data_IF_656682307077
#
_entry.id   IF_656682307077
#
_cell.length_a   1.000
_cell.length_b   1.000
_cell.length_c   1.000
_cell.angle_alpha   90.00
_cell.angle_beta   90.00
_cell.angle_gamma   90.00
#
_symmetry.space_group_name_H-M   'P 1'
#
loop_
_entity.id
_entity.type
_entity.pdbx_description
1 polymer ?
#
# COMPACT_ATOMS: atom_id res chain seq x y z
N UNK A 1 -7.77 -13.27 16.71
CA UNK A 1 -8.94 -13.47 15.41
C UNK A 1 -7.33 -13.84 13.96
N UNK A 2 -7.40 -14.29 12.90
CA UNK A 2 -6.25 -14.48 12.36
C UNK A 2 -6.51 -13.53 11.09
N UNK A 3 -5.44 -12.98 11.07
CA UNK A 3 -5.37 -11.97 9.64
C UNK A 3 -5.34 -12.86 8.36
N UNK A 4 -4.65 -13.56 8.43
CA UNK A 4 -4.11 -14.73 7.42
C UNK A 4 -3.23 -15.68 7.47
N UNK A 5 -3.95 -16.72 6.66
CA UNK A 5 -3.14 -18.20 6.47
C UNK A 5 -2.95 -18.47 4.53
N UNK A 6 -1.98 -17.44 4.60
CA UNK A 6 -2.17 -17.21 2.87
C UNK A 6 -2.82 -16.28 2.40
N UNK A 7 -2.84 -15.83 1.48
CA UNK A 7 -3.11 -14.94 0.20
C UNK A 7 -2.89 -15.15 -1.30
N UNK A 8 -4.54 -14.09 -1.83
CA UNK A 8 -4.22 -14.38 -3.03
C UNK A 8 -3.60 -12.89 -3.96
N UNK A 9 -3.07 -12.92 -4.72
CA UNK A 9 -2.77 -12.01 -5.57
C UNK A 9 -3.45 -11.26 -6.98
N UNK A 10 -4.17 -10.11 -6.69
CA UNK A 10 -5.06 -9.84 -7.73
C UNK A 10 -4.55 -8.79 -8.59
N UNK A 11 -3.51 -9.18 -9.03
CA UNK A 11 -3.03 -7.70 -9.96
C UNK A 11 -3.97 -6.93 -10.79
N UNK A 12 -4.78 -7.17 -11.47
CA UNK A 12 -6.16 -6.19 -11.88
C UNK A 12 -6.94 -5.13 -10.61
N UNK A 13 -6.97 -5.85 -9.76
CA UNK A 13 -7.30 -5.40 -8.47
C UNK A 13 -6.87 -3.71 -7.52
N UNK A 14 -7.47 -2.94 -7.46
CA UNK A 14 -6.63 -2.04 -6.34
C UNK A 14 -6.18 -1.93 -5.52
N UNK A 15 -6.39 -3.32 -4.28
CA UNK A 15 -6.02 -3.82 -3.67
C UNK A 15 -5.46 -4.76 -4.12
N UNK A 16 -3.94 -5.96 -4.34
CA UNK A 16 -3.95 -6.66 -5.01
C UNK A 16 -3.94 -7.99 -4.38
N UNK A 17 -3.66 -7.34 -2.63
CA UNK A 17 -3.45 -8.62 -1.55
C UNK A 17 -4.69 -9.44 -1.15
N UNK A 18 -5.26 -10.18 -0.58
CA UNK A 18 -6.39 -10.76 -0.55
C UNK A 18 -6.07 -11.99 0.27
N UNK A 19 -5.79 -11.40 1.34
CA UNK A 19 -5.98 -12.67 2.58
C UNK A 19 -6.71 -13.70 2.93
N UNK A 20 -6.79 -15.25 3.19
CA UNK A 20 -7.63 -16.33 3.31
C UNK A 20 -7.58 -16.39 4.56
N UNK A 21 -8.72 -16.69 5.53
CA UNK A 21 -8.96 -17.40 6.62
C UNK A 21 -9.04 -16.35 7.38
N UNK A 22 -9.22 -15.12 6.95
CA UNK A 22 -9.44 -13.72 8.10
C UNK A 22 -10.65 -14.02 8.71
N UNK A 23 -10.79 -13.56 10.00
CA UNK A 23 -11.71 -13.17 10.97
C UNK A 23 -11.81 -14.27 11.84
N UNK A 24 -11.22 -16.15 11.36
CA UNK A 24 -10.61 -17.14 12.11
C UNK A 24 -10.35 -17.12 13.78
N UNK A 25 -11.44 -17.19 14.73
CA UNK A 25 -10.67 -17.23 15.83
C UNK A 25 -10.06 -18.91 16.91
N UNK A 26 -8.92 -18.79 16.17
CA UNK A 26 -7.95 -20.30 16.16
C UNK A 26 -7.92 -21.05 17.36
N UNK A 27 -8.34 -19.93 18.87
CA UNK A 27 -8.11 -20.15 20.01
C UNK A 27 -9.87 -21.38 20.46
N UNK A 28 -10.68 -21.19 19.40
CA UNK A 28 -11.51 -22.06 19.68
C UNK A 28 -10.86 -23.65 18.87
N UNK A 29 -10.67 -24.78 19.57
CA UNK A 29 -10.69 -25.71 19.51
C UNK A 29 -10.90 -26.69 18.01
N UNK A 30 -12.19 -26.37 18.04
CA UNK A 30 -13.07 -26.70 17.20
C UNK A 30 -12.77 -26.31 15.32
N UNK A 31 -12.30 -24.97 15.64
CA UNK A 31 -11.83 -24.25 14.20
C UNK A 31 -10.88 -24.58 14.08
N UNK A 32 -9.26 -24.63 15.27
CA UNK A 32 -7.94 -25.19 15.18
C UNK A 32 -7.88 -26.44 14.39
N UNK A 33 -9.01 -27.88 14.72
CA UNK A 33 -8.53 -28.90 14.63
C UNK A 33 -9.74 -29.41 13.56
N UNK A 34 -10.43 -28.46 12.82
CA UNK A 34 -10.92 -28.93 11.41
C UNK A 34 -10.14 -29.34 10.38
N UNK A 35 -10.38 -29.97 9.95
CA UNK A 35 -9.88 -30.90 8.66
C UNK A 35 -10.84 -29.83 7.57
N UNK A 36 -9.59 -28.82 6.55
CA UNK A 36 -10.43 -28.12 5.76
C UNK A 36 -9.56 -28.39 4.56
N UNK A 37 -10.01 -28.66 3.45
CA UNK A 37 -9.47 -28.66 2.07
C UNK A 37 -8.12 -27.30 2.28
N UNK A 38 -7.55 -27.30 1.94
CA UNK A 38 -6.38 -26.40 1.81
C UNK A 38 -6.95 -25.52 0.48
N UNK A 39 -6.96 -24.40 1.18
CA UNK A 39 -7.61 -23.44 -0.76
C UNK A 39 -6.37 -22.81 -0.76
N UNK A 40 -6.34 -23.10 -2.39
CA UNK A 40 -4.71 -22.13 -3.31
C UNK A 40 -4.87 -21.18 -2.55
N UNK A 41 -3.39 -20.47 -2.63
CA UNK A 41 -3.13 -18.99 -2.31
C UNK A 41 -1.69 -19.28 -3.41
N UNK A 42 -1.20 -17.45 -3.81
CA UNK A 42 -0.53 -17.13 -4.67
C UNK A 42 1.24 -17.10 -3.97
N UNK A 43 1.12 -16.74 -2.45
CA UNK A 43 2.17 -16.26 -1.81
C UNK A 43 2.08 -16.58 0.18
N UNK A 44 2.37 -16.80 0.71
CA UNK A 44 2.86 -16.61 2.07
C UNK A 44 3.31 -15.50 2.84
N UNK A 45 3.03 -14.27 3.41
CA UNK A 45 4.16 -13.54 3.88
C UNK A 45 4.68 -14.14 5.45
N UNK A 46 6.27 -13.68 5.50
CA UNK A 46 7.16 -14.15 6.17
C UNK A 46 7.07 -14.07 8.02
N UNK A 47 6.16 -14.04 8.18
CA UNK A 47 6.13 -14.19 9.79
C UNK A 47 6.31 -15.74 10.16
N UNK A 48 5.70 -16.58 9.38
CA UNK A 48 5.95 -17.74 8.93
C UNK A 48 6.22 -18.60 7.93
N UNK A 49 6.80 -18.47 7.08
CA UNK A 49 6.93 -19.23 5.74
C UNK A 49 8.27 -20.83 6.09
N UNK A 50 7.78 -21.95 5.16
CA UNK A 50 8.88 -23.04 5.35
C UNK A 50 9.03 -22.98 4.08
N UNK A 51 9.69 -23.55 2.79
CA UNK A 51 9.86 -23.52 1.97
C UNK A 51 10.97 -24.81 1.71
N UNK A 52 11.62 -25.64 0.99
CA UNK A 52 12.65 -26.43 0.47
C UNK A 52 13.69 -25.47 -0.14
N UNK A 53 14.75 -25.18 0.44
CA UNK A 53 15.55 -24.28 -0.13
C UNK A 53 16.39 -24.96 -1.68
N UNK A 54 16.10 -26.40 -2.23
CA UNK A 54 16.05 -26.92 -3.28
C UNK A 54 15.09 -25.90 -4.26
N UNK A 55 13.89 -25.37 -3.75
CA UNK A 55 12.80 -24.89 -4.82
C UNK A 55 13.79 -24.18 -5.85
N UNK A 56 14.38 -22.67 -5.22
CA UNK A 56 15.29 -22.05 -6.22
C UNK A 56 16.32 -21.77 -5.72
N UNK A 57 17.27 -21.11 -6.63
CA UNK A 57 18.69 -20.86 -5.74
C UNK A 57 18.47 -19.34 -5.76
N UNK A 58 17.23 -18.57 -6.78
CA UNK A 58 16.93 -16.99 -6.81
C UNK A 58 17.02 -16.59 -5.14
N UNK A 59 17.77 -15.39 -4.83
CA UNK A 59 17.25 -14.66 -3.54
C UNK A 59 16.29 -14.00 -3.41
N UNK A 60 15.73 -13.41 -2.49
CA UNK A 60 14.23 -12.56 -2.80
C UNK A 60 14.77 -11.46 -3.57
N UNK A 61 14.01 -10.55 -3.86
CA UNK A 61 14.10 -9.06 -4.48
C UNK A 61 15.08 -8.12 -4.06
N UNK A 62 15.83 -7.26 -4.30
CA UNK A 62 16.74 -6.49 -3.25
C UNK A 62 15.73 -4.87 -2.67
N UNK A 63 14.94 -5.57 -2.00
CA UNK A 63 14.05 -4.11 -1.65
C UNK A 63 14.24 -4.25 -0.20
N UNK A 64 13.63 -3.36 0.45
CA UNK A 64 14.17 -3.42 2.23
C UNK A 64 13.12 -3.47 2.69
N UNK A 65 11.41 -3.44 2.27
CA UNK A 65 10.37 -3.84 3.34
C UNK A 65 9.10 -3.81 2.11
N UNK A 66 8.29 -4.32 2.43
CA UNK A 66 6.89 -5.03 1.55
C UNK A 66 7.40 -5.57 0.26
N UNK A 67 6.54 -6.76 0.07
CA UNK A 67 6.67 -7.65 -1.59
C UNK A 67 7.66 -8.61 -1.96
N UNK A 68 8.18 -8.64 -0.81
CA UNK A 68 9.92 -9.90 -1.35
C UNK A 68 9.17 -11.14 -0.91
N UNK A 69 8.07 -10.77 0.01
CA UNK A 69 7.74 -12.01 0.24
C UNK A 69 6.43 -12.08 -1.16
N UNK A 70 5.64 -11.61 -1.30
CA UNK A 70 4.88 -11.48 -2.50
C UNK A 70 5.95 -11.87 -3.33
N UNK A 71 6.77 -11.21 -3.95
CA UNK A 71 7.49 -11.67 -5.23
C UNK A 71 7.93 -13.03 -5.22
N UNK A 72 8.30 -13.27 -4.28
CA UNK A 72 8.62 -14.99 -3.82
C UNK A 72 8.08 -15.69 -4.10
N UNK A 73 7.10 -15.40 -3.67
CA UNK A 73 5.69 -16.65 -3.85
C UNK A 73 5.25 -16.41 -4.63
N UNK A 74 4.83 -15.72 -5.88
CA UNK A 74 4.31 -15.26 -6.68
C UNK A 74 5.36 -16.09 -7.78
N UNK A 75 6.38 -16.31 -7.49
CA UNK A 75 7.67 -16.80 -8.73
C UNK A 75 8.41 -17.56 -8.34
N UNK A 76 8.39 -18.15 -6.88
CA UNK A 76 8.76 -19.94 -6.01
C UNK A 76 7.93 -20.30 -5.15
N UNK A 77 7.10 -20.12 -4.50
CA UNK A 77 6.80 -21.11 -3.16
C UNK A 77 5.03 -21.35 -3.29
N UNK A 78 4.70 -20.41 -4.35
CA UNK A 78 3.12 -19.80 -4.07
C UNK A 78 2.40 -20.94 -4.25
N UNK A 79 2.53 -22.01 -5.60
CA UNK A 79 2.69 -23.45 -5.92
C UNK A 79 2.68 -24.44 -5.14
N UNK A 80 3.64 -24.18 -4.03
CA UNK A 80 3.95 -25.62 -3.64
C UNK A 80 3.64 -25.41 -1.77
N UNK A 81 3.17 -23.85 -1.46
CA UNK A 81 3.12 -23.65 0.34
C UNK A 81 1.54 -24.59 0.22
N UNK A 82 1.95 -25.05 1.45
CA UNK A 82 0.84 -25.56 2.55
C UNK A 82 0.61 -24.69 4.22
N UNK A 83 -1.33 -24.28 4.00
CA UNK A 83 -1.08 -23.69 5.55
C UNK A 83 -2.31 -24.86 6.34
N UNK A 84 -1.78 -24.71 7.59
CA UNK A 84 -2.48 -25.83 8.52
C UNK A 84 -2.90 -25.13 9.62
N UNK A 85 -4.14 -24.87 10.21
CA UNK A 85 -5.33 -24.64 10.90
C UNK A 85 -4.00 -25.55 12.73
N UNK A 86 -3.91 -24.40 13.35
CA UNK A 86 -3.03 -24.93 14.56
C UNK A 86 -1.72 -24.61 14.42
N UNK A 87 -0.95 -24.42 13.50
CA UNK A 87 0.28 -23.71 13.24
C UNK A 87 0.45 -22.25 13.29
N UNK A 88 0.19 -21.62 13.95
CA UNK A 88 -0.02 -19.97 14.18
C UNK A 88 1.45 -18.95 14.30
N UNK A 89 1.26 -17.85 14.55
CA UNK A 89 2.14 -17.01 15.34
C UNK A 89 0.96 -15.74 15.07
N UNK A 90 1.74 -15.05 16.76
CA UNK A 90 0.89 -14.21 16.87
C UNK A 90 1.81 -12.96 16.80
N UNK A 91 1.19 -11.98 15.44
CA UNK A 91 1.80 -10.60 14.89
C UNK A 91 1.19 -9.10 15.06
N UNK A 92 1.84 -8.35 15.16
CA UNK A 92 1.21 -6.85 15.46
C UNK A 92 0.44 -6.41 14.09
N UNK A 93 -1.10 -6.27 14.49
CA UNK A 93 -1.60 -5.56 13.50
C UNK A 93 -1.07 -4.58 12.43
N UNK A 94 -1.85 -4.33 11.23
CA UNK A 94 -1.39 -3.56 10.20
C UNK A 94 -2.14 -2.16 10.01
N UNK A 95 -2.83 -2.04 10.60
CA UNK A 95 -3.50 -1.18 10.68
C UNK A 95 -3.21 0.44 10.98
N UNK A 96 -1.78 0.21 12.38
CA UNK A 96 -1.15 1.57 12.63
C UNK A 96 -0.15 1.41 11.53
N UNK A 97 0.38 -0.20 11.11
CA UNK A 97 1.68 0.16 9.93
C UNK A 97 1.54 1.00 8.90
N UNK A 98 0.46 1.73 8.35
CA UNK A 98 -0.39 2.23 7.03
C UNK A 98 0.06 3.53 7.56
N UNK A 99 1.28 4.59 6.90
CA UNK A 99 1.72 5.16 6.80
C UNK A 99 2.16 5.83 5.42
N UNK A 100 2.88 7.44 4.99
CA UNK A 100 3.43 7.46 4.17
C UNK A 100 4.86 6.93 3.44
N UNK A 101 5.49 6.31 4.04
CA UNK A 101 6.81 5.43 4.08
C UNK A 101 6.26 4.11 3.39
N UNK A 102 5.00 3.25 4.22
CA UNK A 102 4.66 2.12 3.60
C UNK A 102 4.36 2.25 2.07
N UNK A 103 3.75 3.64 1.96
CA UNK A 103 2.98 3.69 0.51
C UNK A 103 4.26 4.14 -0.63
N UNK A 104 5.12 4.32 -0.44
CA UNK A 104 6.43 4.64 -1.12
C UNK A 104 6.74 3.01 -1.71
N UNK A 105 6.82 2.40 -0.64
CA UNK A 105 7.51 0.82 -1.05
C UNK A 105 6.15 -0.08 -1.50
N UNK A 106 4.95 0.12 -1.28
CA UNK A 106 4.00 -0.48 -1.54
C UNK A 106 4.03 0.01 -3.69
N UNK A 107 4.16 1.47 -3.71
CA UNK A 107 4.01 1.92 -5.10
C UNK A 107 5.51 1.20 -5.99
N UNK A 108 6.49 1.62 -5.45
CA UNK A 108 7.91 0.54 -5.59
C UNK A 108 7.43 -0.37 -6.48
N UNK A 109 7.62 -1.08 -5.30
CA UNK A 109 7.64 -2.92 -5.41
C UNK A 109 6.82 -3.40 -6.01
N UNK A 110 5.26 -3.04 -5.22
CA UNK A 110 4.31 -3.61 -6.34
C UNK A 110 4.32 -3.60 -7.64
N UNK A 111 4.79 -2.27 -8.23
CA UNK A 111 5.12 -2.12 -10.04
C UNK A 111 6.65 -3.30 -10.28
N UNK A 112 7.10 -3.16 -9.58
CA UNK A 112 8.75 -4.16 -10.07
C UNK A 112 7.65 -5.67 -10.10
N UNK A 113 6.85 -5.91 -9.13
CA UNK A 113 6.50 -7.34 -8.99
C UNK A 113 4.92 -7.38 -10.43
N UNK A 114 4.70 -6.52 -10.09
CA UNK A 114 3.36 -6.94 -11.45
C UNK A 114 4.48 -6.50 -13.14
N UNK A 115 5.64 -6.08 -13.12
CA UNK A 115 6.41 -6.31 -14.16
C UNK A 115 6.54 -7.45 -13.95
N UNK A 116 7.59 -7.89 -13.63
CA UNK A 116 8.42 -8.96 -13.51
C UNK A 116 6.99 -10.49 -13.57
N UNK A 117 6.50 -10.62 -12.89
CA UNK A 117 5.56 -12.02 -12.69
C UNK A 117 4.26 -11.98 -13.62
N UNK A 118 3.76 -10.73 -14.21
CA UNK A 118 2.42 -11.25 -14.63
C UNK A 118 2.95 -10.58 -16.40
N UNK A 119 2.91 -11.16 -17.45
CA UNK A 119 3.35 -11.20 -18.97
C UNK A 119 2.23 -10.44 -19.41
N UNK A 120 1.01 -10.91 -18.97
CA UNK A 120 0.21 -9.80 -19.60
C UNK A 120 -0.35 -8.29 -18.67
N UNK A 121 0.77 -8.23 -18.19
CA UNK A 121 0.49 -6.80 -17.52
C UNK A 121 1.50 -5.56 -17.98
N UNK A 122 0.20 -4.51 -18.25
CA UNK A 122 0.78 -3.26 -19.27
C UNK A 122 0.42 -2.11 -18.60
N UNK A 123 1.00 -0.74 -19.21
CA UNK A 123 1.03 0.36 -18.64
C UNK A 123 -0.07 1.33 -17.71
N UNK A 124 -1.27 0.46 -18.78
CA UNK A 124 -2.81 1.19 -18.38
C UNK A 124 -2.80 0.31 -16.92
N UNK A 125 -2.61 -0.83 -16.61
CA UNK A 125 -3.07 -1.49 -15.20
C UNK A 125 -1.76 -0.49 -14.16
N UNK A 126 -0.70 -0.40 -14.23
CA UNK A 126 -0.07 0.30 -13.41
C UNK A 126 -0.67 1.58 -13.48
N UNK A 127 -0.84 2.74 -14.11
CA UNK A 127 -1.20 3.88 -13.95
C UNK A 127 -3.03 3.90 -13.74
N UNK A 128 -3.46 3.15 -13.98
CA UNK A 128 -5.28 3.00 -13.36
C UNK A 128 -4.86 3.13 -11.85
N UNK A 129 -4.22 2.14 -11.53
CA UNK A 129 -3.87 1.52 -9.87
C UNK A 129 -3.18 2.65 -9.36
N UNK A 130 -2.14 3.75 -9.88
CA UNK A 130 -1.74 4.71 -9.63
C UNK A 130 -2.80 6.31 -9.20
N UNK A 131 -3.17 6.01 -10.64
CA UNK A 131 -3.99 6.99 -10.70
C UNK A 131 -5.47 6.96 -9.21
N UNK A 132 -5.97 5.84 -9.50
CA UNK A 132 -7.14 5.68 -8.80
C UNK A 132 -6.78 5.69 -6.96
N UNK A 133 -5.82 5.35 -6.80
CA UNK A 133 -5.14 5.65 -5.35
C UNK A 133 -4.66 7.09 -4.59
N UNK A 134 -3.83 7.58 -5.71
CA UNK A 134 -3.56 8.70 -5.88
C UNK A 134 -4.86 10.37 -6.14
N UNK A 135 -5.72 9.50 -6.70
CA UNK A 135 -7.45 10.31 -6.32
C UNK A 135 -7.67 10.21 -4.98
N UNK A 136 -7.64 9.11 -4.72
CA UNK A 136 -8.46 8.60 -2.56
C UNK A 136 -7.79 9.45 -1.81
N UNK A 137 -6.29 9.71 -2.05
CA UNK A 137 -5.52 10.11 -1.13
C UNK A 137 -5.47 11.35 -1.35
N UNK A 138 -5.25 11.92 -2.62
CA UNK A 138 -5.48 13.57 -3.09
C UNK A 138 -6.71 14.16 -2.61
N UNK A 139 -7.67 13.21 -2.67
CA UNK A 139 -9.29 13.99 -2.48
C UNK A 139 -9.87 13.78 -1.43
N UNK A 140 -8.74 13.29 -0.38
CA UNK A 140 -9.28 12.80 1.27
C UNK A 140 -8.24 14.05 2.14
N UNK A 141 -7.76 15.08 1.56
CA UNK A 141 -6.37 15.66 2.24
C UNK A 141 -5.14 14.75 2.54
N UNK A 142 -4.93 13.53 2.04
CA UNK A 142 -3.75 12.59 2.14
C UNK A 142 -2.80 13.14 1.47
N UNK A 143 -2.15 14.27 1.50
CA UNK A 143 -1.35 15.09 0.77
C UNK A 143 0.32 14.44 0.87
N UNK A 144 0.79 14.00 2.09
CA UNK A 144 1.90 13.43 2.22
C UNK A 144 1.75 11.82 2.05
N UNK A 145 0.92 11.13 1.58
CA UNK A 145 0.56 9.50 1.11
C UNK A 145 0.82 9.91 -0.56
N UNK A 146 0.35 11.20 -0.75
CA UNK A 146 0.65 11.51 -2.16
C UNK A 146 1.44 11.66 -2.99
N UNK A 147 1.91 12.18 -2.16
CA UNK A 147 3.95 12.63 -2.49
C UNK A 147 4.90 11.70 -2.77
N UNK A 148 4.98 10.56 -1.45
CA UNK A 148 5.64 9.25 -1.24
C UNK A 148 5.26 8.30 -2.32
N UNK A 149 3.40 8.24 -2.45
CA UNK A 149 3.14 7.19 -3.80
C UNK A 149 3.85 7.80 -5.18
N UNK A 150 4.25 9.17 -4.94
CA UNK A 150 4.99 9.85 -6.35
C UNK A 150 6.05 8.95 -6.44
N UNK A 151 7.13 9.40 -5.12
CA UNK A 151 8.40 9.28 -5.11
C UNK A 151 8.54 7.48 -5.68
N UNK A 152 7.65 6.68 -4.77
CA UNK A 152 7.96 5.43 -4.76
C UNK A 152 7.56 4.93 -6.87
N UNK A 153 6.43 5.58 -7.45
CA UNK A 153 6.60 5.13 -8.77
C UNK A 153 7.57 5.59 -9.62
N UNK A 154 8.33 6.88 -9.56
CA UNK A 154 9.76 7.56 -9.76
C UNK A 154 10.51 6.85 -9.42
N UNK A 155 10.94 5.90 -8.02
CA UNK A 155 12.19 5.23 -8.01
C UNK A 155 11.75 3.71 -9.15
N UNK A 156 10.77 3.09 -9.55
CA UNK A 156 10.44 2.27 -10.09
C UNK A 156 10.81 2.98 -11.67
N UNK A 157 10.48 3.61 -11.68
CA UNK A 157 10.47 4.26 -13.45
C UNK A 157 11.85 4.28 -13.19
N UNK A 158 12.47 4.73 -12.46
CA UNK A 158 14.21 5.09 -12.62
C UNK A 158 15.48 3.57 -12.79
N UNK A 159 14.18 2.79 -13.07
CA UNK A 159 14.61 0.88 -13.54
C UNK A 159 15.57 0.39 -12.54
N UNK A 160 15.77 -1.04 -13.24
CA UNK A 160 16.86 -1.89 -12.36
C UNK A 160 18.14 -1.46 -11.59
N UNK A 161 18.82 -0.71 -12.72
CA UNK A 161 20.06 -0.25 -12.35
C UNK A 161 20.02 0.34 -10.96
N UNK A 162 19.14 1.72 -10.61
CA UNK A 162 18.94 2.40 -10.11
C UNK A 162 18.06 1.78 -8.84
N UNK A 163 17.77 0.93 -8.99
CA UNK A 163 17.16 0.18 -7.78
C UNK A 163 18.57 -0.59 -7.05
N UNK A 164 19.30 -1.29 -8.55
CA UNK A 164 20.63 -1.99 -7.54
C UNK A 164 21.61 -1.29 -6.79
N UNK A 165 21.81 -0.20 -7.19
CA UNK A 165 22.97 1.14 -6.73
C UNK A 165 22.31 1.91 -5.65
N UNK A 166 20.86 1.65 -5.40
CA UNK A 166 20.16 2.33 -4.28
C UNK A 166 20.72 1.52 -2.32
N UNK A 167 21.30 2.77 -1.99
CA UNK A 167 20.98 2.28 -0.30
C UNK A 167 20.06 2.16 0.19
N UNK A 168 19.73 1.26 0.63
CA UNK A 168 18.14 0.66 1.54
C UNK A 168 18.14 1.05 2.46
N UNK A 169 19.17 1.40 2.91
CA UNK A 169 19.16 1.30 4.03
C UNK A 169 19.16 3.12 4.76
N UNK A 170 20.13 3.75 4.23
CA UNK A 170 19.68 5.48 3.98
C UNK A 170 18.14 5.75 3.49
N UNK A 171 17.98 5.14 2.39
CA UNK A 171 16.75 5.70 1.51
C UNK A 171 15.62 5.59 2.62
N UNK A 172 15.76 4.03 3.58
CA UNK A 172 14.93 4.29 4.49
C UNK A 172 14.43 5.32 5.98
N UNK A 173 15.88 5.27 6.15
CA UNK A 173 16.06 6.30 7.32
C UNK A 173 15.60 7.73 6.73
N UNK A 174 15.94 7.93 5.33
CA UNK A 174 14.94 9.04 4.78
C UNK A 174 13.82 9.10 4.67
N UNK A 175 12.96 8.17 4.23
CA UNK A 175 11.56 7.65 4.10
C UNK A 175 10.78 7.85 5.48
N UNK A 176 11.30 7.49 6.87
CA UNK A 176 10.96 7.13 7.97
C UNK A 176 10.68 8.69 8.44
N UNK A 177 11.58 9.72 8.04
CA UNK A 177 11.44 10.92 8.81
C UNK A 177 9.97 11.75 8.64
N UNK A 178 9.16 11.28 7.71
CA UNK A 178 7.86 11.66 7.80
C UNK A 178 7.08 11.97 8.77
N UNK A 179 6.35 12.84 9.55
CA UNK A 179 5.51 13.20 10.44
C UNK A 179 4.26 13.14 10.23
N UNK A 180 3.76 13.75 8.67
CA UNK A 180 2.11 13.84 8.67
C UNK A 180 2.03 12.40 8.33
N UNK A 181 0.39 12.64 8.47
CA UNK A 181 -0.14 11.12 8.12
C UNK A 181 0.18 10.07 9.29
N UNK A 182 1.14 9.81 10.31
CA UNK A 182 1.70 9.37 11.32
C UNK A 182 0.77 9.14 12.13
N UNK A 183 0.23 7.74 12.16
CA UNK A 183 -0.83 7.42 13.31
C UNK A 183 0.38 7.80 15.19
N UNK A 184 -0.23 8.40 15.21
CA UNK A 184 0.11 8.67 16.74
C UNK A 184 -1.05 8.80 18.14
N UNK A 185 -0.42 9.18 19.08
CA UNK A 185 -1.26 9.81 20.38
C UNK A 185 -1.69 10.66 20.22
N UNK A 186 -3.38 11.08 20.57
CA UNK A 186 -3.66 12.14 20.25
C UNK A 186 -4.03 13.27 21.38
N UNK A 187 -3.86 14.26 21.29
CA UNK A 187 -3.81 15.10 22.52
C UNK A 187 -5.40 15.17 22.97
N UNK A 188 -6.19 15.56 24.18
CA UNK A 188 -7.06 14.93 24.98
C UNK A 188 -8.32 15.67 24.15
N UNK A 189 -7.81 17.07 23.78
CA UNK A 189 -8.93 17.75 22.70
C UNK A 189 -9.48 16.97 21.55
N UNK A 190 -7.94 16.32 20.52
CA UNK A 190 -9.00 15.68 19.57
C UNK A 190 -9.05 14.51 19.76
N UNK A 191 -8.95 13.43 21.23
CA UNK A 191 -9.30 12.08 21.49
C UNK A 191 -10.91 12.69 22.01
N UNK A 192 -11.13 13.80 22.40
CA UNK A 192 -12.39 14.28 22.61
C UNK A 192 -13.54 14.38 21.49
N UNK A 193 -13.16 14.28 20.69
CA UNK A 193 -13.89 14.73 19.31
C UNK A 193 -14.66 13.83 18.86
N UNK A 194 -16.26 13.86 19.42
CA UNK A 194 -16.81 12.71 18.82
C UNK A 194 -16.42 11.87 17.24
N UNK A 195 -16.86 10.50 17.48
CA UNK A 195 -16.55 9.63 16.29
C UNK A 195 -18.03 9.93 15.32
N UNK A 196 -17.95 10.43 13.96
CA UNK A 196 -18.56 10.95 13.22
C UNK A 196 -19.53 9.73 12.63
N UNK A 197 -20.62 9.62 13.01
CA UNK A 197 -21.42 8.06 12.41
C UNK A 197 -21.23 7.87 10.90
N UNK A 198 -20.95 7.36 10.18
CA UNK A 198 -21.04 6.96 8.90
C UNK A 198 -21.68 7.23 8.36
N UNK A 199 -22.31 7.93 7.40
CA UNK A 199 -23.55 7.99 6.31
C UNK A 199 -24.09 6.79 5.57
N UNK A 200 -25.12 6.56 5.15
CA UNK A 200 -25.24 5.25 4.32
C UNK A 200 -24.90 5.01 2.91
N UNK A 201 -24.34 4.15 2.52
CA UNK A 201 -23.31 3.92 1.23
C UNK A 201 -23.64 4.38 0.24
N UNK A 202 -25.04 4.62 -0.13
CA UNK A 202 -25.37 5.61 -1.72
C UNK A 202 -24.93 6.84 -0.94
N UNK A 203 -25.14 7.13 0.02
CA UNK A 203 -24.97 9.02 -0.22
C UNK A 203 -23.31 9.25 0.26
N UNK A 204 -22.27 8.26 0.86
CA UNK A 204 -20.80 8.27 0.38
C UNK A 204 -20.89 8.53 -1.22
N UNK A 205 -21.41 7.53 -1.70
CA UNK A 205 -20.81 7.10 -3.31
C UNK A 205 -21.45 8.27 -3.81
N UNK A 206 -22.40 8.63 -3.64
CA UNK A 206 -23.08 10.48 -3.95
C UNK A 206 -21.72 11.23 -4.01
N UNK A 207 -21.33 11.12 -2.63
CA UNK A 207 -20.26 12.47 -2.07
C UNK A 207 -19.26 12.05 -2.67
N UNK A 208 -18.36 11.05 -3.08
CA UNK A 208 -17.18 10.45 -3.94
C UNK A 208 -17.73 10.91 -5.27
N UNK A 209 -18.40 10.64 -6.13
CA UNK A 209 -19.02 10.93 -7.21
C UNK A 209 -18.82 12.17 -7.52
N UNK A 210 -19.55 13.18 -6.91
CA UNK A 210 -19.53 14.59 -6.58
C UNK A 210 -18.22 15.40 -6.78
N UNK A 211 -16.95 14.53 -5.92
CA UNK A 211 -15.97 15.09 -5.54
C UNK A 211 -15.00 15.29 -7.18
N UNK A 212 -15.33 14.32 -7.69
CA UNK A 212 -15.01 14.77 -9.51
C UNK A 212 -14.91 15.71 -9.94
N UNK A 213 -16.31 16.11 -10.24
CA UNK A 213 -16.60 17.79 -11.01
C UNK A 213 -16.32 18.98 -10.08
N UNK A 214 -16.80 18.42 -8.80
CA UNK A 214 -16.68 19.75 -7.37
C UNK A 214 -15.09 20.04 -6.83
N UNK A 215 -13.84 19.31 -7.92
CA UNK A 215 -12.26 19.24 -7.58
C UNK A 215 -12.37 19.05 -6.34
N UNK A 216 -12.62 18.33 -5.42
CA UNK A 216 -12.47 17.83 -4.25
C UNK A 216 -13.10 18.92 -3.62
N UNK A 217 -14.03 19.96 -3.99
CA UNK A 217 -14.74 20.92 -3.20
C UNK A 217 -14.13 22.78 -3.38
N UNK A 218 -12.91 22.12 -3.91
CA UNK A 218 -12.37 23.47 -4.40
C UNK A 218 -13.11 24.53 -5.02
N UNK A 219 -13.80 24.56 -6.24
CA UNK A 219 -14.75 25.07 -6.79
C UNK A 219 -16.10 25.51 -6.00
N UNK A 220 -16.01 24.89 -4.71
CA UNK A 220 -17.15 25.21 -3.97
C UNK A 220 -16.51 26.61 -3.28
N UNK A 221 -17.97 27.39 -3.02
CA UNK A 221 -18.20 28.76 -2.43
C UNK A 221 -17.56 28.33 -0.91
N UNK A 222 -16.53 29.26 -0.14
CA UNK A 222 -16.21 29.30 1.03
C UNK A 222 -17.81 28.69 1.81
N UNK A 223 -18.67 29.59 1.86
CA UNK A 223 -20.04 29.51 2.53
C UNK A 223 -20.26 28.63 3.00
N UNK A 224 -20.37 27.39 1.39
CA UNK A 224 -20.83 25.90 1.38
C UNK A 224 -19.23 24.78 2.22
N UNK A 225 -18.46 25.24 1.96
CA UNK A 225 -17.48 24.39 2.94
C UNK A 225 -17.56 24.94 4.30
N UNK A 226 -17.62 23.93 5.40
CA UNK A 226 -17.21 24.20 6.48
C UNK A 226 -15.82 24.12 7.66
N UNK A 227 -15.76 24.72 8.18
CA UNK A 227 -14.26 24.81 8.69
C UNK A 227 -14.19 23.55 9.99
N UNK A 228 -15.27 22.71 10.27
CA UNK A 228 -15.76 21.97 11.03
C UNK A 228 -15.05 20.78 11.27
N UNK A 229 -14.23 20.66 12.31
CA UNK A 229 -13.55 19.09 12.45
C UNK A 229 -14.79 17.66 12.26
N UNK A 230 -14.33 17.30 11.25
CA UNK A 230 -14.97 15.59 11.06
C UNK A 230 -13.90 14.52 11.66
N UNK A 231 -14.47 13.57 11.78
CA UNK A 231 -13.73 12.25 12.17
C UNK A 231 -14.01 11.29 10.85
N UNK A 232 -12.95 10.67 10.99
CA UNK A 232 -12.90 9.40 10.02
C UNK A 232 -12.39 7.96 10.33
N UNK A 233 -12.65 6.85 10.20
CA UNK A 233 -11.96 5.77 10.50
C UNK A 233 -10.57 5.90 9.74
N UNK A 234 -9.06 5.53 10.51
CA UNK A 234 -8.02 5.77 9.73
C UNK A 234 -7.32 5.09 8.49
N UNK A 235 -8.23 4.00 8.61
CA UNK A 235 -8.45 3.14 7.42
C UNK A 235 -8.71 3.62 6.14
N UNK A 236 -9.41 4.39 6.50
CA UNK A 236 -10.43 4.98 5.26
C UNK A 236 -9.93 6.08 4.32
N UNK A 237 -10.45 6.29 3.08
CA UNK A 237 -10.25 7.57 2.39
C UNK A 237 -11.80 8.54 2.38
N UNK A 238 -11.74 9.26 3.10
CA UNK A 238 -12.92 10.29 3.14
C UNK A 238 -13.37 11.04 2.26
N UNK A 239 -13.36 10.80 1.09
CA UNK A 239 -13.42 11.09 -0.12
C UNK A 239 -14.65 12.27 -0.62
N UNK A 240 -15.37 11.85 -0.21
CA UNK A 240 -17.06 12.35 0.19
C UNK A 240 -17.25 13.27 1.06
N UNK A 241 -16.59 13.23 2.10
CA UNK A 241 -16.63 13.93 3.62
C UNK A 241 -15.59 15.22 3.02
N UNK A 242 -14.33 15.15 2.41
CA UNK A 242 -13.39 16.05 2.59
C UNK A 242 -13.69 16.92 1.29
N UNK A 243 -14.66 16.88 0.38
CA UNK A 243 -15.57 17.81 -0.35
C UNK A 243 -16.16 18.86 0.17
N UNK A 244 -16.78 18.66 1.50
CA UNK A 244 -17.49 19.87 2.19
C UNK A 244 -16.49 20.18 3.31
N UNK A 245 -15.59 19.68 3.76
CA UNK A 245 -14.78 20.02 5.35
C UNK A 245 -13.44 20.10 4.89
N UNK A 246 -12.99 20.75 5.25
CA UNK A 246 -11.98 21.70 5.20
C UNK A 246 -10.46 20.66 6.14
N UNK A 247 -11.03 20.09 7.28
CA UNK A 247 -10.63 19.77 8.36
C UNK A 247 -11.21 18.48 8.81
N UNK A 248 -10.01 17.01 8.64
CA UNK A 248 -10.49 15.52 9.32
C UNK A 248 -9.56 15.04 9.87
N UNK A 249 -9.98 14.34 10.97
CA UNK A 249 -9.71 13.89 12.00
C UNK A 249 -9.57 12.84 11.69
N UNK A 250 -8.60 11.84 11.31
CA UNK A 250 -8.25 10.13 10.95
C UNK A 250 -7.79 9.35 11.88
N UNK A 251 -9.18 8.78 12.99
CA UNK A 251 -8.60 7.91 14.20
C UNK A 251 -9.13 6.60 14.35
N UNK A 252 -8.38 6.02 15.12
CA UNK A 252 -8.92 4.58 15.42
C UNK A 252 -10.07 4.71 16.41
N UNK A 253 -11.33 3.31 16.35
CA UNK A 253 -12.19 3.32 16.59
C UNK A 253 -11.81 3.31 18.37
N UNK A 254 -10.98 2.47 18.33
CA UNK A 254 -11.14 2.15 19.96
C UNK A 254 -9.43 2.77 20.91
N UNK A 255 -8.64 3.15 20.00
CA UNK A 255 -8.32 3.75 20.62
C UNK A 255 -7.41 5.31 20.30
N UNK A 256 -6.74 6.26 21.50
CA UNK A 256 -6.95 7.47 21.24
C UNK A 256 -5.65 7.68 20.11
N UNK A 257 -5.26 7.06 19.20
CA UNK A 257 -4.64 7.27 17.69
C UNK A 257 -5.02 7.80 16.74
N UNK A 258 -4.65 8.55 16.14
CA UNK A 258 -4.93 9.25 14.31
C UNK A 258 -3.76 10.12 13.92
N UNK A 259 -4.49 11.29 13.41
CA UNK A 259 -3.43 12.00 12.48
C UNK A 259 -5.00 13.20 12.04
N UNK A 260 -4.60 14.23 11.99
CA UNK A 260 -4.90 15.30 11.63
C UNK A 260 -4.65 15.79 9.99
N UNK A 261 -5.82 15.82 9.02
CA UNK A 261 -5.58 16.72 7.97
C UNK A 261 -6.02 17.82 7.54
N UNK A 262 -5.57 18.35 6.69
CA UNK A 262 -6.05 20.20 6.66
C UNK A 262 -5.98 20.14 5.09
N UNK A 263 -7.02 20.96 4.56
CA UNK A 263 -7.18 21.82 3.14
C UNK A 263 -6.34 22.28 2.91
N UNK A 264 -5.25 21.97 1.63
CA UNK A 264 -4.45 23.17 1.17
C UNK A 264 -4.14 23.02 -0.90
N UNK A 265 -4.73 24.23 -0.42
CA UNK A 265 -5.13 24.46 -2.43
C UNK A 265 -3.65 23.87 -3.18
N UNK A 266 -2.80 25.01 -3.07
CA UNK A 266 -1.36 24.58 -3.39
C UNK A 266 -0.65 23.33 -3.89
N UNK A 267 -0.81 22.82 -2.39
CA UNK A 267 -0.27 21.61 -2.33
C UNK A 267 -1.42 20.17 -3.18
N UNK A 268 -2.87 20.61 -3.15
CA UNK A 268 -3.57 19.71 -4.09
C UNK A 268 -3.30 19.88 -5.27
N UNK A 269 -3.12 21.57 -6.18
CA UNK A 269 -3.14 21.66 -7.67
C UNK A 269 -1.68 21.13 -7.67
N UNK A 270 -0.62 21.24 -6.97
CA UNK A 270 0.64 20.51 -7.04
C UNK A 270 0.70 19.61 -7.26
N UNK A 271 0.34 18.55 -6.49
CA UNK A 271 0.06 17.07 -6.50
C UNK A 271 -1.07 16.71 -7.70
N UNK A 272 -1.58 17.38 -7.73
CA UNK A 272 -2.59 17.15 -8.77
C UNK A 272 -1.30 17.15 -10.40
N UNK A 273 -1.15 17.63 -10.53
CA UNK A 273 -0.22 17.94 -11.68
C UNK A 273 0.86 16.80 -11.80
N UNK A 274 1.09 16.40 -10.68
CA UNK A 274 2.51 15.67 -10.65
C UNK A 274 1.70 14.15 -10.92
N UNK A 275 0.64 13.71 -10.62
CA UNK A 275 -0.12 12.82 -10.82
C UNK A 275 0.00 12.38 -12.02
N UNK A 276 -0.46 13.48 -13.04
CA UNK A 276 -0.71 13.32 -14.32
C UNK A 276 0.76 13.42 -15.16
N UNK A 277 2.00 14.50 -14.55
CA UNK A 277 3.05 13.96 -14.93
C UNK A 277 3.43 12.69 -15.16
N UNK A 278 3.58 12.10 -13.97
CA UNK A 278 3.60 10.46 -13.56
C UNK A 278 3.08 9.37 -13.98
N UNK A 279 1.73 9.45 -14.49
CA UNK A 279 0.97 9.11 -15.73
C UNK A 279 1.82 9.20 -16.67
N UNK A 280 1.99 9.95 -17.25
CA UNK A 280 2.19 10.32 -18.40
C UNK A 280 3.67 9.09 -18.66
N UNK A 281 4.34 9.91 -17.52
CA UNK A 281 5.75 8.51 -17.75
C UNK A 281 5.65 7.24 -17.76
N UNK A 282 4.71 6.71 -16.56
CA UNK A 282 3.73 5.41 -16.74
C UNK A 282 4.15 4.74 -18.50
N UNK A 283 3.11 5.87 -18.66
CA UNK A 283 2.98 5.11 -20.22
C UNK A 283 3.58 5.54 -21.61
N UNK A 284 4.68 5.98 -21.34
CA UNK A 284 5.77 6.36 -22.16
C UNK A 284 6.88 5.29 -21.56
N UNK A 285 7.35 4.92 -20.71
CA UNK A 285 8.46 4.09 -19.92
C UNK A 285 8.09 2.72 -20.06
N UNK A 286 7.16 2.70 -19.53
CA UNK A 286 6.83 0.85 -19.11
C UNK A 286 6.92 0.07 -19.57
N UNK A 287 7.05 -0.02 -21.41
CA UNK A 287 7.37 -0.97 -22.49
C UNK A 287 8.97 -1.46 -21.83
N UNK A 288 9.64 -0.34 -21.79
CA UNK A 288 10.92 -0.48 -21.93
C UNK A 288 11.26 -0.98 -20.52
N UNK A 289 11.13 -0.20 -19.46
CA UNK A 289 11.31 -1.14 -17.85
C UNK A 289 10.76 -2.12 -17.84
N UNK A 290 9.79 -2.55 -18.70
CA UNK A 290 9.35 -4.20 -18.74
C UNK A 290 10.55 -5.20 -19.21
N UNK A 291 11.25 -5.06 -20.18
CA UNK A 291 12.14 -5.49 -20.65
C UNK A 291 13.77 -5.50 -19.75
N UNK A 292 13.78 -4.26 -19.12
CA UNK A 292 14.51 -3.60 -18.69
C UNK A 292 14.84 -4.39 -17.01
N UNK A 293 13.96 -4.38 -16.77
CA UNK A 293 13.30 -5.67 -15.25
C UNK A 293 13.20 -6.77 -15.13
N UNK A 294 13.29 -7.68 -16.62
CA UNK A 294 12.85 -9.21 -16.54
C UNK A 294 14.46 -9.50 -16.96
N UNK A 295 15.31 -8.33 -17.78
CA UNK A 295 16.79 -9.07 -17.81
C UNK A 295 17.74 -8.96 -17.05
N UNK A 296 17.57 -7.66 -16.06
CA UNK A 296 17.92 -7.61 -14.68
C UNK A 296 17.93 -8.32 -13.76
N UNK A 297 16.36 -9.31 -13.97
CA UNK A 297 16.01 -10.49 -12.94
C UNK A 297 17.04 -11.33 -12.53
N UNK A 298 17.65 -11.84 -13.00
CA UNK A 298 18.97 -12.84 -12.87
C UNK A 298 20.22 -12.47 -12.01
N UNK A 299 20.28 -11.15 -12.31
CA UNK A 299 21.15 -10.19 -11.67
C UNK A 299 20.86 -10.12 -10.10
N UNK A 300 19.90 -9.44 -9.70
CA UNK A 300 18.64 -9.07 -8.86
C UNK A 300 18.77 -9.50 -7.60
N UNK A 301 18.49 -11.08 -8.00
CA UNK A 301 18.67 -12.44 -7.13
C UNK A 301 19.69 -13.19 -7.15
N UNK A 302 20.75 -13.15 -7.88
CA UNK A 302 22.11 -13.95 -7.94
C UNK A 302 22.56 -13.51 -6.30
N UNK A 303 23.31 -14.43 -6.40
CA UNK A 303 24.08 -14.72 -5.08
C UNK A 303 25.50 -13.58 -4.76
N UNK A 304 26.03 -13.10 -6.49
CA UNK A 304 27.12 -12.41 -6.80
C UNK A 304 26.65 -10.73 -6.01
N UNK A 305 25.36 -10.28 -6.30
CA UNK A 305 24.67 -9.35 -6.06
C UNK A 305 24.03 -9.25 -4.55
N UNK A 306 23.70 -10.15 -3.87
CA UNK A 306 23.88 -9.85 -2.92
C UNK A 306 24.91 -9.72 -1.84
N UNK A 307 25.64 -10.45 -1.79
CA UNK A 307 27.45 -10.38 -1.30
C UNK A 307 27.73 -9.02 -1.65
N UNK A 308 27.87 -8.77 -2.79
CA UNK A 308 28.40 -7.34 -3.28
C UNK A 308 27.71 -6.36 -2.28
N UNK A 309 26.25 -6.61 -2.28
CA UNK A 309 25.66 -5.44 -1.17
C UNK A 309 25.70 -5.54 0.00
N UNK A 310 26.42 -7.00 0.87
CA UNK A 310 26.55 -7.25 2.28
C UNK A 310 27.89 -6.54 2.52
N UNK A 311 29.06 -6.88 1.80
CA UNK A 311 30.19 -6.80 1.78
C UNK A 311 30.52 -5.27 1.75
N UNK A 312 29.88 -4.44 1.14
CA UNK A 312 29.96 -2.80 1.03
C UNK A 312 29.78 -2.20 2.55
N UNK A 313 29.77 -3.33 3.23
CA UNK A 313 29.49 -2.11 4.50
C UNK A 313 30.40 -1.81 5.09
#
# INVERSE_FOLDING_TARGET
MQFEAGSKYRWRSLYPLRAIGREDDLRERKLALRDVREKKFAYTAWWYTAFPISITRDNPLPVFVRGDDVAFGLMHTGKHSVTMNGVIVWHADFGLKNNPSSLFYEKRNFAIVDTLVFANHHWWHLARRFIALSFRNLFSMRYASVEYMIRGVRAYLAGPEALMATDHSALHDELRKVTEEKPGPLSAELAAVAITKPRPKAIRLIGFALAIPLVGGYILPKIVRRDVLKTAPIDSRAVGLATRYNRILYRHDRLPEGFLVERDSRRFFSLLREVCVVTKDIAFNYRRLKREYKAAYPTLVSDASWHARFATK
#
